data_IF_701425225520
#
_entry.id   IF_701425225520
#
_cell.length_a   1.000
_cell.length_b   1.000
_cell.length_c   1.000
_cell.angle_alpha   90.00
_cell.angle_beta   90.00
_cell.angle_gamma   90.00
#
_symmetry.space_group_name_H-M   'P 1'
#
loop_
_entity.id
_entity.type
_entity.pdbx_description
1 polymer ?
#
# COMPACT_ATOMS: atom_id res chain seq x y z
N UNK A 1 5.64 8.78 -27.13
CA UNK A 1 4.70 8.67 -27.97
C UNK A 1 4.27 7.11 -28.28
N UNK A 2 3.74 6.72 -27.60
CA UNK A 2 3.34 5.11 -27.64
C UNK A 2 2.91 4.94 -29.23
N UNK A 3 2.30 5.82 -30.19
CA UNK A 3 1.65 5.66 -31.52
C UNK A 3 2.76 5.60 -32.81
N UNK A 4 4.22 6.13 -31.94
CA UNK A 4 5.24 5.83 -32.94
C UNK A 4 6.10 5.00 -32.50
N UNK A 5 6.69 4.56 -33.82
CA UNK A 5 7.56 2.89 -33.97
C UNK A 5 8.71 3.45 -33.37
N UNK A 6 9.64 3.21 -32.42
CA UNK A 6 10.88 3.70 -32.44
C UNK A 6 12.11 2.53 -32.65
N UNK A 7 13.27 2.60 -33.17
CA UNK A 7 14.25 2.20 -33.46
C UNK A 7 15.49 1.86 -32.03
N UNK A 8 15.89 0.87 -32.13
CA UNK A 8 17.20 0.90 -30.88
C UNK A 8 18.68 0.29 -32.00
N UNK A 9 19.66 0.58 -31.62
CA UNK A 9 20.57 0.19 -32.41
C UNK A 9 21.82 -0.01 -30.58
N UNK A 10 21.25 -0.76 -29.69
CA UNK A 10 22.54 -1.32 -28.65
C UNK A 10 23.03 -2.43 -28.91
N UNK A 11 22.88 -2.88 -29.99
CA UNK A 11 23.33 -4.50 -30.12
C UNK A 11 24.09 -4.53 -31.32
N UNK A 12 24.66 -5.28 -30.64
CA UNK A 12 26.11 -5.87 -31.94
C UNK A 12 25.41 -7.27 -32.63
N UNK A 13 25.88 -7.49 -33.54
CA UNK A 13 26.26 -8.66 -34.14
C UNK A 13 27.36 -8.77 -34.91
N UNK A 14 27.76 -10.22 -34.46
CA UNK A 14 28.98 -10.58 -34.98
C UNK A 14 28.93 -11.20 -36.46
N UNK A 15 29.72 -10.76 -37.49
CA UNK A 15 29.95 -11.19 -38.68
C UNK A 15 31.61 -11.53 -39.24
N UNK A 16 31.78 -12.86 -38.72
CA UNK A 16 33.34 -13.21 -38.90
C UNK A 16 34.06 -12.52 -37.68
N UNK A 17 35.07 -12.26 -37.58
CA UNK A 17 35.52 -11.29 -36.12
C UNK A 17 34.96 -9.78 -35.97
N UNK A 18 34.11 -9.42 -36.80
CA UNK A 18 33.77 -8.05 -36.42
C UNK A 18 32.46 -7.88 -36.20
N UNK A 19 32.16 -7.02 -34.77
CA UNK A 19 31.08 -6.54 -34.18
C UNK A 19 30.45 -5.19 -34.82
N UNK A 20 29.36 -5.65 -35.45
CA UNK A 20 28.65 -4.39 -35.95
C UNK A 20 27.25 -4.02 -35.78
N UNK A 21 27.39 -2.76 -35.14
CA UNK A 21 25.94 -2.01 -34.81
C UNK A 21 25.04 -3.06 -35.36
N UNK A 22 23.41 -3.31 -34.64
CA UNK A 22 22.57 -3.55 -35.39
C UNK A 22 21.19 -2.80 -35.14
N UNK A 23 20.08 -2.62 -35.75
CA UNK A 23 19.05 -1.29 -35.56
C UNK A 23 18.07 -2.28 -35.61
N UNK A 24 17.01 -2.56 -34.60
CA UNK A 24 15.99 -3.29 -34.17
C UNK A 24 14.83 -2.43 -33.46
N UNK A 25 13.66 -2.53 -34.10
CA UNK A 25 12.25 -1.57 -33.68
C UNK A 25 12.35 -1.91 -31.94
N UNK A 26 12.49 -1.34 -31.43
CA UNK A 26 12.20 -0.93 -29.73
C UNK A 26 10.77 -0.68 -29.18
N UNK A 27 10.25 0.19 -30.20
CA UNK A 27 8.66 0.09 -29.81
C UNK A 27 8.17 0.02 -30.73
N UNK A 28 6.83 -0.23 -31.17
CA UNK A 28 5.63 -0.81 -31.70
C UNK A 28 4.57 -0.08 -31.61
N UNK A 29 4.36 0.82 -33.24
CA UNK A 29 3.02 2.08 -33.00
C UNK A 29 1.63 1.27 -33.15
N UNK A 30 1.03 1.88 -32.70
CA UNK A 30 -0.47 1.41 -32.57
C UNK A 30 -1.43 2.77 -32.98
N UNK A 31 -1.98 2.78 -34.30
CA UNK A 31 -2.22 4.10 -35.17
C UNK A 31 -4.11 4.26 -34.53
N UNK A 32 -3.94 3.34 -33.51
CA UNK A 32 -5.76 3.33 -33.42
C UNK A 32 -5.48 3.32 -31.88
N UNK A 33 -4.70 3.71 -31.38
CA UNK A 33 -4.32 4.03 -29.61
C UNK A 33 -5.25 5.39 -29.49
N UNK A 34 -6.25 5.48 -28.66
CA UNK A 34 -7.23 6.61 -28.45
C UNK A 34 -7.07 7.17 -26.90
N UNK A 35 -7.59 7.65 -26.28
CA UNK A 35 -7.59 8.08 -25.25
C UNK A 35 -8.31 7.32 -24.17
N UNK A 36 -8.06 7.51 -22.96
CA UNK A 36 -8.89 6.45 -21.87
C UNK A 36 -10.37 6.90 -21.99
N UNK A 37 -10.86 6.06 -21.55
CA UNK A 37 -12.67 6.38 -21.26
C UNK A 37 -12.68 6.08 -20.18
N UNK A 38 -13.76 7.30 -19.56
CA UNK A 38 -14.31 7.03 -18.40
C UNK A 38 -15.74 7.40 -18.42
N UNK A 39 -16.46 6.35 -17.73
CA UNK A 39 -18.25 6.13 -17.72
C UNK A 39 -18.54 6.54 -15.89
N UNK A 40 -19.22 6.97 -15.70
CA UNK A 40 -19.34 7.13 -14.32
C UNK A 40 -20.63 7.82 -14.14
N UNK A 41 -21.42 7.44 -13.08
CA UNK A 41 -23.06 7.25 -12.79
C UNK A 41 -22.55 7.55 -11.20
N UNK A 42 -23.10 8.44 -10.74
CA UNK A 42 -23.33 9.42 -9.55
C UNK A 42 -24.78 9.27 -8.54
N UNK A 43 -25.08 9.24 -7.71
CA UNK A 43 -26.50 9.14 -7.08
C UNK A 43 -26.25 10.01 -5.42
N UNK A 44 -26.61 11.06 -5.05
CA UNK A 44 -26.11 11.64 -4.09
C UNK A 44 -27.38 11.95 -3.55
N UNK A 45 -27.22 12.30 -1.84
CA UNK A 45 -28.30 12.93 -1.43
C UNK A 45 -27.52 13.30 -0.14
N UNK A 46 -28.27 15.20 -0.33
CA UNK A 46 -27.89 15.60 0.92
C UNK A 46 -29.16 15.95 1.41
N UNK A 47 -28.75 16.04 2.87
CA UNK A 47 -29.90 15.79 3.97
C UNK A 47 -29.34 17.08 4.95
N UNK A 48 -30.39 18.42 5.20
CA UNK A 48 -30.25 19.00 6.35
C UNK A 48 -31.32 19.10 7.10
N UNK A 49 -30.42 19.23 8.87
CA UNK A 49 -31.64 18.80 9.65
C UNK A 49 -31.79 19.93 10.85
N UNK A 50 -32.07 20.41 10.85
CA UNK A 50 -32.49 21.47 12.03
C UNK A 50 -30.96 22.78 12.10
N UNK A 51 -30.57 22.93 10.63
CA UNK A 51 -29.72 23.57 10.82
C UNK A 51 -28.21 23.75 11.47
N UNK A 52 -28.28 22.27 12.06
CA UNK A 52 -27.17 22.52 12.64
C UNK A 52 -26.41 20.67 11.98
N UNK A 53 -27.23 19.62 11.27
CA UNK A 53 -26.77 18.74 10.78
C UNK A 53 -26.77 18.77 9.56
N UNK A 54 -25.48 18.03 9.05
CA UNK A 54 -25.30 18.09 7.09
C UNK A 54 -25.19 16.63 7.17
N UNK A 55 -25.84 16.07 6.25
CA UNK A 55 -25.68 14.45 5.76
C UNK A 55 -25.57 14.51 4.33
N UNK A 56 -24.18 14.02 3.64
CA UNK A 56 -24.12 14.02 2.38
C UNK A 56 -23.94 12.07 1.85
N UNK A 57 -24.74 11.62 0.90
CA UNK A 57 -24.19 10.33 0.66
C UNK A 57 -24.14 10.14 -0.92
N UNK A 58 -22.86 9.52 -1.41
CA UNK A 58 -22.80 9.82 -2.18
C UNK A 58 -22.39 8.12 -2.57
N UNK A 59 -23.14 7.17 -4.06
CA UNK A 59 -23.27 6.16 -4.78
C UNK A 59 -22.17 6.43 -6.38
N UNK A 60 -21.38 6.07 -6.01
CA UNK A 60 -20.73 5.86 -7.60
C UNK A 60 -20.67 4.95 -8.00
N UNK A 61 -20.42 4.83 -9.61
CA UNK A 61 -20.12 3.63 -10.38
C UNK A 61 -18.65 4.09 -11.27
N UNK A 62 -17.69 3.68 -11.13
CA UNK A 62 -16.99 4.48 -12.97
C UNK A 62 -16.51 3.21 -12.91
N UNK A 63 -16.63 3.20 -14.63
CA UNK A 63 -15.49 2.12 -15.03
C UNK A 63 -14.83 2.78 -16.02
N UNK A 64 -13.65 2.75 -16.07
CA UNK A 64 -12.47 2.96 -16.70
C UNK A 64 -12.17 2.21 -18.01
N UNK A 65 -11.94 2.64 -19.22
CA UNK A 65 -11.23 1.96 -20.22
C UNK A 65 -10.06 2.53 -20.21
N UNK A 66 -8.73 1.69 -19.84
CA UNK A 66 -7.51 1.94 -19.36
C UNK A 66 -6.65 1.22 -20.65
N UNK A 67 -5.46 2.18 -21.09
CA UNK A 67 -4.29 1.94 -22.17
C UNK A 67 -3.31 0.93 -21.14
N UNK A 68 -2.95 -0.41 -21.72
CA UNK A 68 -1.80 -0.99 -21.51
C UNK A 68 -1.54 -1.66 -22.38
N UNK A 69 -0.09 -2.37 -22.20
CA UNK A 69 0.58 -2.81 -23.05
C UNK A 69 0.73 -4.24 -23.00
N UNK A 70 0.49 -4.32 -24.27
CA UNK A 70 -0.29 -5.88 -24.67
C UNK A 70 0.79 -6.90 -25.04
N UNK A 71 1.34 -8.00 -24.65
CA UNK A 71 2.54 -8.60 -25.35
C UNK A 71 2.41 -9.18 -26.56
N UNK A 72 3.47 -8.83 -27.65
CA UNK A 72 3.74 -9.52 -28.94
C UNK A 72 3.84 -10.71 -29.04
N UNK A 73 3.16 -11.87 -28.99
CA UNK A 73 3.92 -13.26 -29.17
C UNK A 73 5.01 -13.70 -30.14
N UNK A 74 6.29 -14.12 -29.15
CA UNK A 74 7.63 -14.39 -29.56
C UNK A 74 7.53 -15.25 -30.87
N UNK A 75 6.46 -15.77 -31.61
CA UNK A 75 6.42 -16.39 -32.58
C UNK A 75 6.74 -15.39 -34.13
N UNK A 76 6.33 -14.16 -33.63
CA UNK A 76 6.14 -12.86 -34.58
C UNK A 76 7.89 -12.54 -35.32
N UNK A 77 8.44 -13.17 -34.25
CA UNK A 77 9.95 -13.19 -35.03
C UNK A 77 10.01 -11.05 -34.21
N UNK A 78 9.51 -10.78 -33.18
CA UNK A 78 9.52 -9.81 -32.85
C UNK A 78 9.16 -9.85 -31.21
N UNK A 79 10.41 -9.32 -30.18
CA UNK A 79 9.72 -9.54 -28.65
C UNK A 79 9.25 -8.35 -28.19
N UNK A 80 8.35 -7.85 -27.66
CA UNK A 80 7.99 -6.47 -26.88
C UNK A 80 6.55 -6.18 -26.83
N UNK A 81 6.37 -5.33 -26.65
CA UNK A 81 4.79 -5.00 -26.19
C UNK A 81 4.47 -3.74 -27.47
N UNK A 82 2.97 -3.97 -27.22
CA UNK A 82 2.01 -2.58 -27.93
C UNK A 82 1.21 -2.21 -27.11
N UNK A 83 0.90 -0.73 -27.04
CA UNK A 83 0.09 -0.27 -26.17
C UNK A 83 -1.54 -0.08 -26.91
N UNK A 84 -2.36 -0.69 -26.44
CA UNK A 84 -4.08 -0.70 -26.72
C UNK A 84 -5.15 -0.32 -25.28
N UNK A 85 -6.06 0.32 -25.86
CA UNK A 85 -7.10 0.42 -25.04
C UNK A 85 -8.08 -0.80 -25.07
N UNK A 86 -7.61 -1.89 -24.26
CA UNK A 86 -8.14 -3.20 -23.91
C UNK A 86 -8.37 -3.62 -22.85
N UNK A 87 -8.08 -3.00 -21.87
CA UNK A 87 -8.49 -3.25 -20.34
C UNK A 87 -9.38 -2.36 -19.98
N UNK A 88 -10.33 -3.08 -19.02
CA UNK A 88 -11.24 -2.08 -17.99
C UNK A 88 -11.13 -2.68 -16.92
N UNK A 89 -11.86 -1.51 -15.98
CA UNK A 89 -11.45 -0.90 -14.85
C UNK A 89 -12.59 -0.87 -13.83
N UNK A 90 -13.12 -1.52 -13.04
CA UNK A 90 -14.72 -1.26 -12.42
C UNK A 90 -14.17 -0.18 -10.64
N UNK A 91 -14.68 0.97 -10.91
CA UNK A 91 -14.72 1.52 -8.95
C UNK A 91 -16.05 1.52 -8.73
N UNK A 92 -16.24 1.01 -8.06
CA UNK A 92 -17.88 1.08 -7.27
C UNK A 92 -17.71 1.55 -5.64
N UNK A 93 -18.65 2.64 -5.09
CA UNK A 93 -18.48 2.61 -3.65
C UNK A 93 -19.47 3.60 -3.40
N UNK A 94 -19.28 4.17 -1.64
CA UNK A 94 -20.14 4.63 -1.15
C UNK A 94 -19.25 5.76 -0.45
N UNK A 95 -19.37 6.93 -0.43
CA UNK A 95 -18.60 8.49 0.11
C UNK A 95 -20.31 8.72 1.71
N UNK A 96 -19.65 9.11 3.00
CA UNK A 96 -20.42 9.40 3.74
C UNK A 96 -20.07 10.79 4.46
N UNK A 97 -20.28 11.43 4.23
CA UNK A 97 -19.89 12.67 5.12
C UNK A 97 -21.22 13.72 5.95
N UNK A 98 -20.38 13.22 7.40
CA UNK A 98 -21.46 13.72 8.49
C UNK A 98 -20.61 15.02 8.95
N UNK A 99 -21.73 16.55 9.00
CA UNK A 99 -20.56 17.30 9.62
C UNK A 99 -22.24 17.74 10.51
N UNK A 100 -22.01 18.06 11.51
CA UNK A 100 -22.64 19.06 12.49
C UNK A 100 -21.82 20.45 13.51
N UNK A 101 -22.95 21.03 13.90
CA UNK A 101 -22.10 22.40 14.83
C UNK A 101 -23.40 21.89 15.99
N UNK A 102 -23.08 20.52 17.24
CA UNK A 102 -23.89 20.06 18.20
C UNK A 102 -23.94 21.49 19.52
N UNK A 103 -22.97 22.34 19.44
CA UNK A 103 -22.50 23.33 20.40
C UNK A 103 -22.73 24.95 19.60
N UNK A 104 -23.51 25.86 19.85
CA UNK A 104 -23.25 27.21 19.25
C UNK A 104 -23.48 28.31 20.70
N UNK A 105 -22.58 29.20 20.92
CA UNK A 105 -22.43 29.96 22.11
C UNK A 105 -21.16 30.24 22.13
N UNK A 106 -20.78 30.62 23.29
CA UNK A 106 -19.67 30.56 24.52
C UNK A 106 -18.53 29.47 24.46
N UNK A 107 -19.31 28.20 24.28
CA UNK A 107 -18.42 27.11 23.31
C UNK A 107 -19.00 26.79 22.85
N UNK A 108 -18.50 27.08 21.37
CA UNK A 108 -18.48 26.05 20.08
C UNK A 108 -17.64 24.99 19.28
N UNK A 109 -18.80 23.92 19.01
CA UNK A 109 -17.83 22.56 18.78
C UNK A 109 -18.88 22.48 17.33
N UNK A 110 -17.56 22.13 16.12
CA UNK A 110 -17.99 21.99 14.65
C UNK A 110 -17.09 20.34 14.41
N UNK A 111 -18.08 19.82 13.80
CA UNK A 111 -17.38 18.66 13.43
C UNK A 111 -17.58 17.74 12.38
N UNK A 112 -16.62 17.10 11.45
CA UNK A 112 -16.95 16.49 10.16
C UNK A 112 -16.65 15.45 10.03
N UNK A 113 -17.02 14.16 9.90
CA UNK A 113 -16.70 13.23 10.08
C UNK A 113 -16.89 12.43 8.27
N UNK A 114 -15.67 12.05 7.53
CA UNK A 114 -16.04 11.28 6.16
C UNK A 114 -15.75 10.24 6.66
N UNK A 115 -16.33 9.38 6.09
CA UNK A 115 -16.27 7.47 5.96
C UNK A 115 -16.52 7.42 4.15
N UNK A 116 -15.71 6.71 3.31
CA UNK A 116 -15.23 6.34 2.19
C UNK A 116 -15.28 4.50 1.97
N UNK A 117 -15.85 3.84 1.20
CA UNK A 117 -15.67 2.64 1.26
C UNK A 117 -15.75 2.21 -0.78
N UNK A 118 -13.97 1.90 -1.64
CA UNK A 118 -14.56 1.16 -2.78
C UNK A 118 -14.11 0.48 -3.27
N UNK A 119 -14.74 -0.54 -3.73
CA UNK A 119 -14.50 -1.75 -4.62
C UNK A 119 -14.05 -1.72 -5.86
N UNK A 120 -12.84 -2.05 -6.02
CA UNK A 120 -12.33 -2.35 -6.90
C UNK A 120 -12.32 -3.57 -7.86
N UNK A 121 -12.44 -3.42 -9.41
CA UNK A 121 -12.34 -4.95 -10.17
C UNK A 121 -11.81 -4.77 -11.53
N UNK A 122 -11.35 -5.82 -11.85
CA UNK A 122 -10.57 -6.00 -13.31
C UNK A 122 -11.86 -6.47 -13.95
N UNK A 123 -11.99 -5.77 -14.97
CA UNK A 123 -13.87 -6.33 -15.56
C UNK A 123 -13.14 -7.19 -16.65
N UNK A 124 -11.79 -7.00 -17.56
CA UNK A 124 -11.53 -7.64 -19.18
C UNK A 124 -9.64 -6.88 -19.06
N UNK A 125 -9.03 -7.24 -20.12
CA UNK A 125 -7.48 -7.38 -20.12
C UNK A 125 -7.53 -7.43 -21.79
N UNK A 126 -6.42 -6.74 -22.32
CA UNK A 126 -6.12 -7.27 -23.75
C UNK A 126 -6.02 -8.67 -24.45
N UNK A 127 -6.54 -8.93 -25.47
CA UNK A 127 -6.47 -10.13 -26.00
C UNK A 127 -6.77 -11.25 -25.35
N UNK A 128 -8.20 -10.97 -24.05
CA UNK A 128 -8.66 -12.24 -23.60
C UNK A 128 -7.94 -12.47 -22.75
N UNK A 129 -6.89 -11.63 -22.21
CA UNK A 129 -5.83 -12.51 -21.22
C UNK A 129 -6.11 -12.46 -19.84
N UNK A 130 -6.47 -13.38 -18.80
CA UNK A 130 -6.73 -13.42 -17.73
C UNK A 130 -5.98 -13.12 -16.54
N UNK A 131 -4.54 -12.58 -16.63
CA UNK A 131 -3.89 -11.84 -15.84
C UNK A 131 -3.06 -10.68 -16.30
N UNK A 132 -2.93 -9.30 -15.58
CA UNK A 132 -2.00 -8.55 -16.57
C UNK A 132 -0.40 -9.41 -15.90
N UNK A 133 0.48 -8.81 -16.37
CA UNK A 133 1.81 -9.01 -16.49
C UNK A 133 2.33 -8.84 -15.61
N UNK A 134 2.67 -9.86 -14.42
CA UNK A 134 3.04 -9.77 -12.87
C UNK A 134 3.68 -8.20 -12.68
N UNK A 135 3.42 -7.50 -11.79
CA UNK A 135 4.17 -6.51 -11.29
C UNK A 135 4.88 -6.90 -10.39
N UNK A 136 6.21 -7.23 -10.22
CA UNK A 136 7.30 -7.89 -9.31
C UNK A 136 7.86 -6.62 -8.17
N UNK A 137 7.18 -7.04 -7.22
CA UNK A 137 7.32 -6.58 -5.72
C UNK A 137 9.40 -6.29 -5.46
N UNK A 138 9.69 -5.86 -6.79
CA UNK A 138 11.32 -5.93 -6.56
C UNK A 138 12.06 -7.50 -6.74
N UNK A 139 13.30 -7.10 -7.51
CA UNK A 139 13.82 -8.41 -8.18
C UNK A 139 14.09 -9.41 -6.94
N UNK A 140 14.14 -9.31 -5.99
CA UNK A 140 13.74 -10.36 -4.86
C UNK A 140 12.90 -10.91 -4.11
N UNK A 141 11.92 -10.21 -4.82
CA UNK A 141 10.41 -10.96 -4.01
C UNK A 141 9.22 -11.44 -5.38
N UNK A 142 9.88 -11.35 -6.72
CA UNK A 142 9.11 -11.62 -7.85
C UNK A 142 8.16 -11.22 -7.84
N UNK A 143 7.29 -12.03 -8.43
CA UNK A 143 6.21 -11.86 -9.30
C UNK A 143 4.71 -11.97 -8.02
N UNK A 144 5.07 -11.13 -6.78
CA UNK A 144 3.71 -11.58 -5.34
C UNK A 144 2.79 -10.91 -5.94
N UNK A 145 2.82 -9.47 -6.74
CA UNK A 145 1.34 -9.45 -6.79
C UNK A 145 0.76 -9.78 -8.06
N UNK A 146 -0.12 -10.02 -8.20
CA UNK A 146 -1.10 -10.79 -9.23
C UNK A 146 -2.34 -10.34 -9.34
N UNK A 147 -2.34 -9.58 -10.78
CA UNK A 147 -3.76 -9.03 -10.99
C UNK A 147 -4.82 -9.87 -12.08
N UNK A 148 -5.95 -10.43 -11.73
CA UNK A 148 -6.24 -11.19 -11.89
C UNK A 148 -8.10 -10.56 -13.02
N UNK A 149 -8.32 -10.77 -14.08
CA UNK A 149 -9.74 -10.60 -14.27
C UNK A 149 -10.77 -11.40 -12.88
N UNK A 150 -11.76 -10.23 -13.04
CA UNK A 150 -12.90 -10.61 -12.14
C UNK A 150 -12.02 -10.35 -10.37
N UNK A 151 -10.93 -9.91 -10.08
CA UNK A 151 -10.34 -9.59 -9.11
C UNK A 151 -10.44 -7.93 -8.77
N UNK A 152 -9.83 -6.92 -7.48
CA UNK A 152 -9.57 -6.26 -7.53
C UNK A 152 -8.20 -6.15 -7.43
N UNK A 153 -7.55 -4.95 -8.46
CA UNK A 153 -5.87 -5.00 -8.22
C UNK A 153 -5.07 -4.98 -6.74
N UNK A 154 -3.81 -5.30 -6.77
CA UNK A 154 -2.96 -5.60 -5.80
C UNK A 154 -3.01 -6.58 -4.74
N UNK A 155 -4.03 -7.75 -5.44
CA UNK A 155 -4.04 -9.08 -5.28
C UNK A 155 -2.45 -9.82 -4.33
N UNK A 156 -1.91 -9.72 -3.17
CA UNK A 156 -1.14 -10.28 -2.75
C UNK A 156 -0.35 -12.22 -2.90
N UNK A 157 0.21 -12.56 -3.39
CA UNK A 157 0.02 -14.23 -3.76
C UNK A 157 1.92 -14.31 -3.19
N UNK A 158 1.72 -15.42 -2.45
CA UNK A 158 2.49 -15.66 -1.48
C UNK A 158 2.94 -16.92 -0.55
N UNK A 159 3.70 -17.58 -0.36
CA UNK A 159 3.87 -19.05 0.60
C UNK A 159 3.05 -18.43 1.51
N UNK A 160 2.78 -19.00 1.96
CA UNK A 160 1.60 -19.37 3.32
C UNK A 160 2.42 -20.09 4.51
N UNK A 161 2.97 -19.30 5.48
CA UNK A 161 3.60 -19.74 6.63
C UNK A 161 2.39 -20.52 7.49
N UNK A 162 2.78 -21.64 8.15
CA UNK A 162 1.81 -22.04 8.73
C UNK A 162 1.91 -22.68 10.26
N UNK A 163 3.84 -22.03 10.44
CA UNK A 163 4.87 -22.69 11.89
C UNK A 163 6.02 -23.14 11.47
N UNK A 164 6.50 -23.58 12.39
CA UNK A 164 8.05 -24.09 12.33
C UNK A 164 8.10 -25.72 12.30
N UNK A 165 9.17 -26.34 11.75
CA UNK A 165 8.99 -27.50 12.45
C UNK A 165 9.71 -27.57 13.59
N UNK A 166 9.27 -28.11 14.20
CA UNK A 166 9.47 -28.83 16.14
C UNK A 166 10.24 -29.83 16.22
N UNK A 167 9.52 -31.08 15.10
CA UNK A 167 10.12 -32.65 15.53
C UNK A 167 10.43 -32.87 14.06
N UNK A 168 11.14 -34.17 14.00
CA UNK A 168 11.08 -35.55 13.05
C UNK A 168 9.75 -35.75 12.85
N UNK A 169 8.73 -35.55 13.08
CA UNK A 169 7.64 -36.25 13.15
C UNK A 169 7.16 -35.02 12.04
N UNK A 170 6.75 -33.63 12.31
CA UNK A 170 7.12 -32.70 11.29
C UNK A 170 7.27 -32.93 10.06
N UNK A 171 8.83 -32.92 9.90
CA UNK A 171 9.80 -33.27 9.10
C UNK A 171 9.42 -34.06 7.94
N UNK A 172 8.36 -35.34 8.73
CA UNK A 172 8.10 -36.16 7.70
C UNK A 172 6.75 -36.28 7.52
N UNK A 173 6.02 -35.36 8.09
CA UNK A 173 4.36 -34.64 7.48
C UNK A 173 4.52 -33.53 6.48
N UNK A 174 5.35 -32.67 6.93
CA UNK A 174 4.97 -31.42 5.53
C UNK A 174 5.93 -31.64 4.35
N UNK A 175 5.09 -30.63 3.51
CA UNK A 175 6.12 -30.69 2.32
C UNK A 175 7.48 -30.00 2.66
N UNK A 176 8.43 -29.82 1.93
CA UNK A 176 9.74 -29.21 1.96
C UNK A 176 10.00 -28.53 0.67
N UNK A 177 10.41 -27.52 0.47
CA UNK A 177 11.42 -26.81 -0.71
C UNK A 177 12.98 -26.85 -0.62
N UNK A 178 12.95 -28.13 -0.27
CA UNK A 178 14.64 -28.56 -0.17
C UNK A 178 15.04 -29.06 1.11
N UNK A 179 16.34 -28.24 1.75
CA UNK A 179 16.84 -28.53 2.40
C UNK A 179 16.42 -28.68 4.27
N UNK A 180 15.02 -28.21 4.10
CA UNK A 180 14.86 -28.01 5.51
C UNK A 180 15.00 -28.48 6.63
N UNK A 181 15.07 -28.27 7.95
CA UNK A 181 14.94 -28.99 9.10
C UNK A 181 14.57 -28.30 10.38
N UNK A 182 14.17 -28.93 11.31
CA UNK A 182 14.01 -28.69 12.67
C UNK A 182 14.30 -27.02 12.76
N UNK A 183 13.55 -26.45 13.16
CA UNK A 183 13.50 -24.75 13.47
C UNK A 183 13.30 -23.80 12.26
N UNK A 184 13.06 -24.58 10.46
CA UNK A 184 12.49 -23.98 9.69
C UNK A 184 11.27 -23.60 9.77
N UNK A 185 10.69 -22.99 8.54
CA UNK A 185 9.45 -22.46 8.51
C UNK A 185 8.59 -23.24 7.68
N UNK A 186 7.53 -23.80 8.24
CA UNK A 186 6.60 -25.13 7.47
C UNK A 186 6.00 -24.09 6.65
N UNK A 187 5.63 -24.43 5.12
CA UNK A 187 4.48 -23.62 4.66
C UNK A 187 3.40 -24.32 4.17
N UNK A 188 2.42 -23.72 3.93
CA UNK A 188 0.97 -24.64 3.38
C UNK A 188 1.38 -25.12 1.99
N UNK A 189 1.57 -26.20 1.56
CA UNK A 189 0.92 -26.93 0.43
C UNK A 189 -0.66 -26.47 -0.16
N UNK A 190 -0.42 -25.83 -0.96
CA UNK A 190 -1.48 -25.49 -1.61
C UNK A 190 -2.50 -26.37 -2.88
N UNK A 191 -1.38 -26.44 -3.58
CA UNK A 191 -1.44 -27.55 -4.41
C UNK A 191 -1.52 -29.07 -4.44
N UNK A 192 -1.11 -29.34 -2.85
CA UNK A 192 -0.96 -30.80 -2.65
C UNK A 192 0.10 -31.93 -3.37
N UNK A 193 0.99 -31.50 -3.72
CA UNK A 193 2.08 -32.07 -4.97
C UNK A 193 3.35 -32.57 -4.00
N UNK A 194 3.47 -32.32 -2.83
CA UNK A 194 4.05 -32.85 -1.89
C UNK A 194 5.56 -32.00 -1.87
N UNK A 195 5.63 -30.84 -2.70
CA UNK A 195 6.71 -29.84 -2.75
C UNK A 195 6.55 -28.66 -2.59
N UNK A 196 6.89 -28.01 -2.16
CA UNK A 196 6.67 -26.57 -1.60
C UNK A 196 7.76 -25.74 -2.72
N UNK A 197 6.67 -24.82 -3.51
CA UNK A 197 7.36 -24.21 -4.79
C UNK A 197 6.93 -22.77 -5.12
N UNK A 198 6.93 -22.00 -6.16
CA UNK A 198 5.35 -21.08 -6.92
C UNK A 198 4.36 -20.66 -6.85
N UNK A 199 3.54 -22.85 -7.79
CA UNK A 199 2.93 -23.04 -7.71
C UNK A 199 2.02 -23.09 -6.79
N UNK A 200 2.57 -23.02 -4.95
CA UNK A 200 2.02 -23.10 -3.72
C UNK A 200 1.50 -21.63 -3.52
N UNK A 201 2.14 -20.11 -4.18
CA UNK A 201 1.63 -18.99 -4.15
C UNK A 201 -0.09 -19.33 -3.91
N UNK A 202 -0.39 -18.81 -3.00
CA UNK A 202 -2.00 -18.72 -2.39
C UNK A 202 -2.57 -16.94 -1.86
N UNK A 203 -3.23 -16.12 -2.55
CA UNK A 203 -4.19 -15.41 -2.04
C UNK A 203 -3.91 -15.15 -0.65
N UNK A 204 -3.24 -14.19 -0.32
CA UNK A 204 -2.70 -13.94 1.35
C UNK A 204 -3.29 -12.45 2.02
N UNK A 205 -3.51 -11.54 0.78
CA UNK A 205 -3.61 -10.03 1.55
C UNK A 205 -4.18 -9.39 -0.57
N UNK A 206 -4.27 -8.10 0.04
CA UNK A 206 -4.46 -7.30 -0.75
C UNK A 206 -4.55 -5.62 -0.48
N UNK A 207 -3.56 -4.69 -1.00
CA UNK A 207 -3.34 -3.45 -0.27
C UNK A 207 -4.38 -2.91 -0.15
N UNK A 208 -5.44 -2.83 -0.89
CA UNK A 208 -6.71 -2.02 -1.22
C UNK A 208 -7.54 -1.96 0.50
N UNK A 209 -7.77 -0.70 1.36
CA UNK A 209 -8.44 -1.01 2.56
C UNK A 209 -9.94 -1.74 2.59
N UNK A 210 -10.27 -1.74 3.29
CA UNK A 210 -11.90 -2.00 3.15
C UNK A 210 -12.67 -0.65 3.05
N UNK A 211 -12.56 -0.10 4.34
CA UNK A 211 -12.92 1.19 4.00
C UNK A 211 -11.62 2.77 4.45
N UNK A 212 -11.81 3.98 4.16
CA UNK A 212 -10.99 4.85 4.94
C UNK A 212 -12.24 6.18 5.41
N UNK A 213 -11.80 6.45 6.96
CA UNK A 213 -12.35 7.49 7.51
C UNK A 213 -11.57 8.92 7.70
N UNK A 214 -11.72 10.25 8.00
CA UNK A 214 -11.51 11.55 8.31
C UNK A 214 -12.34 11.88 9.13
N UNK A 215 -11.90 12.30 10.55
CA UNK A 215 -12.75 13.39 11.62
C UNK A 215 -11.61 14.44 11.76
N UNK A 216 -12.58 15.44 11.50
CA UNK A 216 -12.31 16.75 11.48
C UNK A 216 -13.52 17.59 12.96
N UNK A 217 -12.40 18.22 13.90
CA UNK A 217 -13.23 19.01 14.68
C UNK A 217 -12.48 19.98 15.26
N UNK A 218 -13.39 21.19 15.55
CA UNK A 218 -12.90 22.54 16.01
C UNK A 218 -13.60 22.85 17.10
N UNK A 219 -13.33 23.38 18.14
CA UNK A 219 -13.74 23.96 19.71
C UNK A 219 -13.26 25.05 19.28
N UNK A 220 -14.10 25.60 19.95
CA UNK A 220 -14.12 27.50 20.28
C UNK A 220 -14.76 27.51 21.31
N UNK A 221 -13.76 28.05 22.22
CA UNK A 221 -14.41 28.97 23.47
C UNK A 221 -13.63 30.17 23.92
N UNK A 222 -14.12 30.98 24.14
CA UNK A 222 -13.67 32.21 24.28
C UNK A 222 -12.89 32.87 23.23
N UNK A 223 -11.69 33.01 23.77
CA UNK A 223 -10.50 33.66 22.80
C UNK A 223 -9.82 32.20 22.30
N UNK A 224 -9.96 31.04 22.98
CA UNK A 224 -9.31 30.06 22.47
C UNK A 224 -10.04 29.05 21.45
N UNK A 225 -9.17 28.53 20.65
CA UNK A 225 -9.84 27.23 19.41
C UNK A 225 -8.73 26.58 19.35
N UNK A 226 -8.97 25.31 19.33
CA UNK A 226 -8.37 23.96 19.35
C UNK A 226 -9.22 23.00 18.18
N UNK A 227 -7.81 22.86 17.25
CA UNK A 227 -8.71 22.19 15.70
C UNK A 227 -7.86 21.15 16.09
N UNK A 228 -8.87 19.78 15.71
CA UNK A 228 -8.01 18.15 15.82
C UNK A 228 -8.27 17.25 14.46
N UNK A 229 -7.63 16.88 13.58
CA UNK A 229 -7.76 15.84 12.40
C UNK A 229 -7.38 14.97 13.07
N UNK A 230 -8.13 13.37 12.86
CA UNK A 230 -7.69 12.53 12.48
C UNK A 230 -8.04 11.75 11.66
N UNK A 231 -7.42 10.73 11.23
CA UNK A 231 -7.61 10.32 9.92
C UNK A 231 -7.04 8.83 9.65
N UNK A 232 -7.54 7.60 9.57
CA UNK A 232 -7.60 6.41 9.19
C UNK A 232 -7.79 5.49 8.45
N UNK A 233 -7.18 4.12 8.16
CA UNK A 233 -8.20 3.39 7.26
C UNK A 233 -8.34 1.73 8.30
N UNK A 234 -9.12 0.87 7.87
CA UNK A 234 -9.62 -0.11 8.05
C UNK A 234 -8.90 -1.18 6.73
N UNK A 235 -8.66 -2.49 7.30
CA UNK A 235 -8.25 -3.58 5.88
C UNK A 235 -7.79 -3.09 4.96
N UNK A 236 -6.72 -4.07 4.61
CA UNK A 236 -5.84 -3.90 3.07
C UNK A 236 -4.53 -4.89 4.16
N UNK A 237 -3.15 -4.68 3.34
CA UNK A 237 -2.17 -5.40 3.75
C UNK A 237 -0.79 -4.46 2.91
N UNK A 238 0.05 -4.94 3.99
CA UNK A 238 1.39 -4.37 3.90
C UNK A 238 2.09 -5.35 3.53
N UNK A 239 2.87 -5.61 2.59
CA UNK A 239 4.51 -6.63 2.63
C UNK A 239 5.55 -5.65 3.07
N UNK A 240 6.01 -6.07 4.25
CA UNK A 240 7.14 -5.40 4.90
C UNK A 240 8.56 -5.86 3.96
N UNK A 241 8.89 -5.42 3.12
CA UNK A 241 9.95 -6.25 1.98
C UNK A 241 11.57 -6.21 2.10
N UNK A 242 11.62 -4.58 3.27
CA UNK A 242 12.62 -4.52 3.95
C UNK A 242 13.31 -5.08 5.30
N UNK A 243 12.20 -5.88 5.70
CA UNK A 243 12.75 -7.18 6.62
C UNK A 243 13.22 -8.23 6.54
N UNK A 244 13.27 -8.64 5.35
CA UNK A 244 13.76 -9.19 4.69
C UNK A 244 14.99 -9.74 4.98
N UNK A 245 15.82 -8.51 4.66
CA UNK A 245 17.44 -8.32 4.84
C UNK A 245 17.40 -8.32 6.57
N UNK A 246 16.20 -7.63 7.19
CA UNK A 246 16.93 -8.02 8.88
C UNK A 246 16.09 -9.19 9.76
N UNK A 247 16.13 -10.08 8.98
CA UNK A 247 15.76 -11.12 9.69
C UNK A 247 16.20 -12.57 9.48
N UNK A 248 17.28 -12.33 8.75
CA UNK A 248 18.41 -13.75 8.88
C UNK A 248 18.56 -14.26 9.71
N UNK A 249 18.58 -13.85 10.67
CA UNK A 249 18.87 -14.82 12.06
C UNK A 249 20.36 -14.93 12.24
N UNK A 250 21.48 -14.56 11.59
CA UNK A 250 22.52 -14.74 11.13
C UNK A 250 23.54 -14.12 12.47
N UNK A 251 24.43 -14.51 12.37
CA UNK A 251 25.67 -13.67 13.47
C UNK A 251 26.02 -12.37 13.45
N UNK A 252 26.07 -12.19 12.19
CA UNK A 252 26.82 -10.89 11.05
C UNK A 252 26.33 -9.64 10.42
N UNK A 253 24.34 -10.00 10.94
CA UNK A 253 23.32 -9.09 10.90
C UNK A 253 22.58 -8.79 11.66
N UNK A 254 22.51 -7.30 11.79
CA UNK A 254 21.61 -6.74 12.82
C UNK A 254 20.02 -7.73 12.19
N UNK A 255 19.01 -7.47 13.29
CA UNK A 255 18.25 -8.33 13.32
C UNK A 255 16.76 -7.63 13.83
N UNK A 256 15.60 -8.03 13.14
CA UNK A 256 14.73 -7.18 13.94
C UNK A 256 14.49 -7.57 15.78
N UNK A 257 13.68 -6.70 16.14
CA UNK A 257 13.66 -7.49 17.73
C UNK A 257 12.49 -8.39 17.46
N UNK A 258 11.48 -8.25 16.77
CA UNK A 258 10.53 -9.47 16.30
C UNK A 258 10.85 -10.96 16.44
N UNK A 259 12.08 -10.83 15.01
CA UNK A 259 12.58 -12.11 14.64
C UNK A 259 13.85 -12.52 15.67
N UNK A 260 14.30 -11.48 16.42
CA UNK A 260 15.71 -12.21 17.19
C UNK A 260 15.03 -12.84 18.15
N UNK A 261 14.29 -12.28 18.93
CA UNK A 261 13.70 -12.46 20.53
C UNK A 261 12.63 -13.60 19.94
N UNK A 262 11.41 -13.86 18.92
CA UNK A 262 10.54 -14.58 18.43
C UNK A 262 11.19 -15.76 17.88
N UNK A 263 12.00 -15.74 17.32
CA UNK A 263 13.00 -16.95 16.71
C UNK A 263 12.46 -18.09 17.13
N UNK A 264 12.82 -19.21 16.46
CA UNK A 264 12.62 -21.28 16.78
C UNK A 264 13.89 -21.18 18.13
N UNK A 265 13.87 -21.35 18.86
CA UNK A 265 15.42 -21.95 19.68
C UNK A 265 15.04 -23.46 19.80
N UNK A 266 13.57 -24.30 20.33
CA UNK A 266 13.68 -25.63 20.81
C UNK A 266 12.61 -25.89 20.11
N UNK A 267 12.28 -27.46 20.23
CA UNK A 267 11.20 -28.07 20.26
C UNK A 267 10.56 -27.72 21.76
N UNK A 268 10.29 -27.16 22.88
CA UNK A 268 9.81 -26.21 23.96
C UNK A 268 10.00 -24.87 23.92
N UNK A 269 10.64 -24.31 23.20
CA UNK A 269 10.12 -23.08 22.90
C UNK A 269 10.73 -22.82 21.07
N UNK A 270 9.37 -22.78 20.43
CA UNK A 270 9.45 -22.99 19.22
C UNK A 270 8.99 -20.79 18.57
N UNK A 271 9.19 -20.59 19.47
CA UNK A 271 8.79 -18.53 19.44
C UNK A 271 7.67 -18.73 18.80
N UNK A 272 7.58 -17.47 18.28
CA UNK A 272 6.63 -16.55 17.53
C UNK A 272 5.57 -17.57 16.30
N UNK A 273 6.57 -18.88 16.13
CA UNK A 273 5.83 -19.65 14.18
C UNK A 273 5.92 -19.01 13.09
N UNK A 274 6.84 -17.91 13.28
CA UNK A 274 7.15 -17.08 12.51
C UNK A 274 8.31 -17.03 11.65
N UNK A 275 8.82 -16.92 12.73
CA UNK A 275 10.73 -16.62 12.53
C UNK A 275 11.80 -18.20 12.90
N UNK A 276 12.03 -18.08 11.80
CA UNK A 276 12.77 -19.23 11.93
C UNK A 276 14.21 -19.41 13.02
N UNK A 277 14.76 -20.59 13.43
CA UNK A 277 16.27 -20.91 13.63
C UNK A 277 17.34 -20.03 13.58
N UNK A 278 18.09 -19.42 14.49
CA UNK A 278 19.41 -18.64 13.95
C UNK A 278 20.31 -19.56 13.02
N UNK A 279 21.17 -19.16 12.50
CA UNK A 279 21.86 -19.68 11.78
C UNK A 279 21.87 -19.90 10.27
N UNK A 280 22.92 -20.22 9.45
CA UNK A 280 23.18 -20.08 7.83
C UNK A 280 22.73 -20.67 6.96
N UNK A 281 22.53 -21.81 7.74
CA UNK A 281 21.78 -22.53 6.44
C UNK A 281 20.51 -22.62 6.12
N UNK A 282 19.80 -22.71 5.05
CA UNK A 282 18.20 -22.74 4.74
C UNK A 282 18.20 -21.22 4.51
N UNK A 283 18.53 -20.15 4.24
CA UNK A 283 18.52 -18.99 4.24
C UNK A 283 17.02 -18.84 3.38
N UNK A 284 17.63 -19.88 2.14
CA UNK A 284 16.88 -19.51 0.50
C UNK A 284 15.44 -19.54 0.85
N UNK A 285 15.00 -21.22 1.91
CA UNK A 285 13.76 -21.64 2.03
C UNK A 285 12.92 -20.44 3.26
N UNK A 286 13.83 -19.97 4.06
CA UNK A 286 13.11 -19.11 4.92
C UNK A 286 12.62 -17.60 4.36
N UNK A 287 13.76 -16.91 3.95
CA UNK A 287 13.25 -15.22 3.14
C UNK A 287 13.05 -15.19 2.13
N UNK A 288 12.24 -16.17 1.43
CA UNK A 288 10.96 -16.29 -0.25
C UNK A 288 10.08 -15.61 0.50
N UNK A 289 9.39 -14.78 -0.25
CA UNK A 289 8.46 -14.41 -0.33
C UNK A 289 7.00 -15.02 0.24
N UNK A 290 6.61 -14.79 1.34
CA UNK A 290 5.82 -15.53 2.06
C UNK A 290 5.10 -14.48 3.41
N UNK A 291 3.97 -15.00 3.66
CA UNK A 291 2.97 -14.22 5.11
C UNK A 291 4.00 -14.02 6.27
N UNK A 292 4.98 -14.49 6.55
CA UNK A 292 6.33 -13.72 7.37
C UNK A 292 6.34 -12.43 7.02
N UNK A 293 5.89 -12.00 6.24
CA UNK A 293 6.07 -10.43 5.85
C UNK A 293 4.70 -9.47 5.40
N UNK A 294 3.72 -9.89 5.97
CA UNK A 294 2.68 -9.94 5.43
C UNK A 294 2.34 -8.95 7.01
N UNK A 295 1.79 -7.53 7.02
CA UNK A 295 1.37 -7.42 7.93
C UNK A 295 0.01 -6.63 8.03
N UNK A 296 -0.93 -6.26 8.50
CA UNK A 296 -2.26 -5.07 8.47
C UNK A 296 -2.21 -3.89 8.28
N UNK A 297 -2.39 -3.31 7.39
CA UNK A 297 -2.27 -2.08 6.90
C UNK A 297 -3.40 -0.99 7.90
N UNK A 298 -4.08 -1.37 8.58
CA UNK A 298 -4.74 -0.54 9.86
C UNK A 298 -4.11 0.62 10.79
N UNK A 299 -4.80 1.57 10.17
CA UNK A 299 -4.01 2.62 11.43
C UNK A 299 -5.06 3.58 11.80
N UNK A 300 -5.07 4.56 12.95
CA UNK A 300 -5.53 5.58 13.69
C UNK A 300 -4.52 6.94 13.80
N UNK A 301 -4.74 8.01 13.14
CA UNK A 301 -3.73 8.73 13.23
C UNK A 301 -4.31 9.90 13.40
N UNK A 302 -3.44 10.93 14.52
CA UNK A 302 -3.87 12.22 14.97
C UNK A 302 -2.83 12.75 14.15
N UNK A 303 -3.46 13.49 12.62
CA UNK A 303 -2.90 14.10 11.83
C UNK A 303 -2.42 15.60 11.58
N UNK A 304 -3.09 16.23 13.17
CA UNK A 304 -3.02 17.50 13.39
C UNK A 304 -3.61 17.96 14.57
N UNK A 305 -2.78 18.64 15.36
CA UNK A 305 -3.52 19.12 16.17
C UNK A 305 -2.72 20.87 16.19
N UNK A 306 -3.71 21.61 16.40
CA UNK A 306 -3.92 23.36 16.08
C UNK A 306 -4.35 23.74 17.61
N UNK A 307 -3.69 24.30 18.59
CA UNK A 307 -3.81 25.33 19.08
C UNK A 307 -4.11 27.10 19.03
N UNK A 308 -4.80 27.57 19.07
CA UNK A 308 -5.03 29.14 18.77
C UNK A 308 -5.50 29.73 19.93
N UNK A 309 -5.11 30.82 20.55
CA UNK A 309 -5.55 31.96 21.55
C UNK A 309 -4.99 33.50 20.69
N UNK A 310 -6.41 33.81 20.66
CA UNK A 310 -6.72 35.27 19.96
C UNK A 310 -6.47 36.22 21.27
N UNK A 311 -5.70 37.09 21.45
CA UNK A 311 -5.38 38.15 22.86
C UNK A 311 -6.59 39.25 22.84
N UNK A 312 -7.52 39.85 23.94
CA UNK A 312 -8.17 40.17 24.24
C UNK A 312 -8.09 41.49 23.56
N UNK A 313 -8.86 42.63 22.86
CA UNK A 313 -8.36 43.46 22.60
C UNK A 313 -8.09 44.94 23.63
N UNK A 314 -8.34 44.43 24.79
CA UNK A 314 -7.46 45.28 26.18
C UNK A 314 -6.19 45.07 25.86
N UNK A 315 -5.76 43.98 25.31
CA UNK A 315 -3.64 43.69 26.08
C UNK A 315 -3.42 44.26 24.82
N UNK A 316 -4.05 44.28 23.47
CA UNK A 316 -3.82 44.45 21.98
C UNK A 316 -3.51 46.43 22.12
N UNK A 317 -4.51 47.00 22.71
CA UNK A 317 -4.07 48.34 22.50
C UNK A 317 -3.07 49.11 23.51
N UNK A 318 -2.48 48.42 24.30
CA UNK A 318 -1.90 48.43 25.35
C UNK A 318 -0.34 48.62 24.80
N UNK A 319 -0.39 47.95 23.91
CA UNK A 319 1.09 47.34 22.89
C UNK A 319 0.88 48.13 21.83
N UNK A 320 -0.25 48.74 21.22
CA UNK A 320 -0.60 49.69 20.11
C UNK A 320 -0.86 48.46 18.58
N UNK A 321 -1.33 47.72 18.82
CA UNK A 321 -1.89 46.81 18.01
C UNK A 321 -3.50 46.19 17.87
N UNK A 322 -3.95 46.09 16.65
CA UNK A 322 -5.15 45.79 16.22
C UNK A 322 -5.92 44.81 17.56
N UNK A 323 -5.18 43.79 16.52
CA UNK A 323 -5.07 42.28 17.34
C UNK A 323 -3.70 41.07 17.39
N UNK A 324 -3.57 40.29 18.26
CA UNK A 324 -2.85 39.29 18.24
C UNK A 324 -3.23 37.69 18.19
N UNK A 325 -2.73 36.92 17.76
CA UNK A 325 -3.01 35.44 17.55
C UNK A 325 -1.91 34.93 17.88
N UNK A 326 -1.94 33.69 19.02
CA UNK A 326 -0.32 33.29 19.31
C UNK A 326 -1.14 31.86 19.19
N UNK A 327 -0.38 30.77 17.98
CA UNK A 327 -0.97 29.36 17.26
C UNK A 327 0.52 28.61 17.85
N UNK A 328 -0.25 27.16 18.06
CA UNK A 328 1.20 26.17 18.15
C UNK A 328 -0.29 25.06 17.48
N UNK A 329 0.99 24.51 16.32
CA UNK A 329 0.37 23.45 15.75
C UNK A 329 1.21 21.86 15.26
N UNK A 330 1.02 21.12 15.40
CA UNK A 330 1.71 19.81 15.27
C UNK A 330 0.69 19.04 14.15
N UNK A 331 2.07 18.43 13.13
CA UNK A 331 1.35 17.59 12.66
C UNK A 331 1.39 16.50 12.87
N UNK A 332 1.38 15.21 12.33
CA UNK A 332 1.49 13.62 12.29
C UNK A 332 1.66 13.58 13.79
N UNK A 333 0.80 13.94 14.92
CA UNK A 333 1.58 13.81 16.48
C UNK A 333 1.68 12.34 16.68
N UNK A 334 0.58 12.13 16.13
CA UNK A 334 1.07 10.11 16.53
C UNK A 334 0.11 9.12 15.50
N UNK A 335 0.49 7.69 15.28
CA UNK A 335 -0.61 7.26 14.47
C UNK A 335 0.10 5.64 15.28
N UNK A 336 -1.68 5.09 15.26
CA UNK A 336 -1.21 4.00 15.98
C UNK A 336 -1.68 2.97 15.26
N UNK A 337 -0.59 2.24 15.11
CA UNK A 337 -0.74 1.01 14.06
C UNK A 337 -0.05 -0.15 14.48
N UNK A 338 -0.58 -1.69 14.19
CA UNK A 338 0.57 -2.67 14.32
C UNK A 338 1.63 -3.76 13.45
N UNK A 339 1.69 -2.31 12.88
CA UNK A 339 3.30 -2.28 11.98
C UNK A 339 4.49 -2.37 12.21
N UNK A 340 5.64 -3.02 12.05
CA UNK A 340 7.13 -3.19 12.82
C UNK A 340 7.70 -2.20 11.99
N UNK A 341 6.83 -1.90 10.52
CA UNK A 341 7.87 -0.70 10.03
C UNK A 341 8.04 0.96 9.97
N UNK A 342 8.35 1.54 9.38
CA UNK A 342 8.42 3.33 9.78
C UNK A 342 6.74 3.72 9.18
N UNK A 343 6.12 3.20 8.13
CA UNK A 343 4.64 3.40 7.97
C UNK A 343 4.06 2.69 7.09
N UNK A 344 2.74 2.33 7.41
CA UNK A 344 2.35 1.21 6.55
C UNK A 344 1.84 1.58 5.30
N UNK A 345 1.37 3.28 4.76
CA UNK A 345 1.51 3.67 3.74
C UNK A 345 3.06 3.49 3.21
N UNK A 346 3.85 2.77 3.23
CA UNK A 346 5.14 3.03 2.31
C UNK A 346 4.53 2.15 0.90
N UNK A 347 5.25 2.91 0.06
CA UNK A 347 4.85 1.92 -1.07
C UNK A 347 6.51 2.30 -2.23
N UNK A 348 7.29 1.17 -2.46
CA UNK A 348 8.46 1.48 -3.43
C UNK A 348 8.00 1.74 -4.74
N UNK A 349 6.91 1.55 -5.32
CA UNK A 349 6.55 2.11 -6.61
C UNK A 349 6.48 3.31 -6.69
N UNK A 350 6.09 4.31 -5.71
CA UNK A 350 5.48 5.27 -5.52
C UNK A 350 4.07 5.15 -6.18
N UNK A 351 3.33 5.80 -7.35
CA UNK A 351 1.72 6.15 -7.91
C UNK A 351 1.62 4.64 -8.56
N UNK A 352 2.28 3.54 -8.69
CA UNK A 352 2.14 2.46 -9.10
C UNK A 352 0.76 1.31 -8.65
N UNK A 353 -0.49 1.85 -9.62
CA UNK A 353 -1.62 0.73 -9.27
C UNK A 353 -1.60 -0.24 -9.48
N UNK A 354 -0.55 -0.79 -10.05
CA UNK A 354 -0.21 -2.34 -9.83
C UNK A 354 0.33 -3.05 -8.70
N UNK A 355 1.05 -1.97 -8.20
CA UNK A 355 2.55 -2.65 -7.37
C UNK A 355 2.60 -2.05 -6.31
N UNK A 356 1.36 -1.52 -5.25
CA UNK A 356 1.19 -1.00 -4.36
C UNK A 356 0.91 -1.50 -2.66
N UNK A 357 1.53 -1.21 -1.87
CA UNK A 357 1.72 -2.29 -0.49
C UNK A 357 3.06 -2.89 -0.37
N UNK A 358 3.85 -2.45 -0.51
CA UNK A 358 5.40 -3.10 -0.48
C UNK A 358 6.38 -1.80 -0.09
N UNK A 359 6.67 -2.32 1.08
CA UNK A 359 7.68 -1.22 1.89
C UNK A 359 9.12 -1.91 1.85
N UNK A 360 10.05 -1.22 1.41
CA UNK A 360 11.22 -1.62 1.07
C UNK A 360 12.05 -0.44 1.94
N UNK A 361 11.50 0.24 3.16
CA UNK A 361 12.25 1.03 3.73
C UNK A 361 11.99 2.28 3.25
N UNK A 362 10.66 2.70 3.57
CA UNK A 362 10.19 3.75 3.01
C UNK A 362 10.35 4.86 4.17
N UNK A 363 10.94 6.30 3.78
CA UNK A 363 11.03 7.36 4.69
C UNK A 363 9.66 7.93 5.50
N UNK A 364 10.31 8.14 6.83
CA UNK A 364 9.51 7.61 7.84
C UNK A 364 8.59 9.36 7.89
N UNK A 365 7.65 9.20 8.19
CA UNK A 365 6.64 10.07 8.47
C UNK A 365 7.29 11.31 9.34
N UNK A 366 7.25 12.55 8.87
CA UNK A 366 8.14 13.39 9.91
C UNK A 366 6.41 14.33 10.89
N UNK A 367 7.22 14.30 12.09
CA UNK A 367 6.75 15.05 13.40
C UNK A 367 6.86 16.10 13.10
N UNK A 368 5.95 17.51 12.32
CA UNK A 368 6.17 18.78 12.88
C UNK A 368 5.22 20.22 13.58
N UNK A 369 6.13 20.48 14.17
CA UNK A 369 6.37 21.65 15.36
C UNK A 369 6.19 22.45 14.49
N UNK A 370 4.94 23.60 14.51
CA UNK A 370 4.71 25.37 13.94
C UNK A 370 4.47 26.11 14.93
N UNK A 371 4.91 27.15 15.60
CA UNK A 371 4.59 28.23 16.44
C UNK A 371 4.20 29.62 15.57
N UNK A 372 3.38 30.00 15.77
CA UNK A 372 2.22 30.94 15.01
C UNK A 372 2.40 32.08 15.93
N UNK A 373 3.14 33.73 15.26
CA UNK A 373 2.61 34.64 15.68
C UNK A 373 2.25 35.56 14.69
N UNK A 374 0.67 35.81 14.64
CA UNK A 374 0.22 37.08 14.20
C UNK A 374 -0.51 38.20 14.85
N UNK A 375 -0.35 39.41 14.18
CA UNK A 375 -0.34 40.49 14.44
C UNK A 375 -0.85 41.34 13.25
N UNK A 376 -2.22 42.49 13.71
CA UNK A 376 -2.35 43.15 12.96
C UNK A 376 -1.98 45.02 13.74
N UNK A 377 -1.72 45.30 13.07
CA UNK A 377 -1.20 47.07 13.40
C UNK A 377 -2.62 48.51 12.98
#
# INVERSE_FOLDING_TARGET
YAWISTISSDQNVVFGTTAIPTYYPSGYSNRQLGWEKNKQMDLGFDIGVFNALNIVVDLYKRTSDIVMPANIPNFNGIAGSVYMNAGQIENKGIEIQVSATPFKGDFSWETTLSWSKNNNKILSLANNQNQLANASAGTKWGNVMRNYVGRPMGDMYMLKVIGTFNTEKDLAQYAKNGTQDIGDLIFEDYNKDGTIDVNDYQLVGNYQPDFTFGWNNTFIYKDFDLAVTIDGQCGGNVIYAAARAFSLNRYDDNVLAESGLGRWKSSTDPGNGRSHKAGTNNLGSNIGPSTRYLYDADFLRIRNVSLGYTLPKKFCKIIGIENMRISANVQNLWTFDKYPGYSVEANYEGNSATNNGVDFGGYPISRTFTFGLNFNF
#
